data_IF_516007153898
#
_entry.id   IF_516007153898
#
_cell.length_a   1.000
_cell.length_b   1.000
_cell.length_c   1.000
_cell.angle_alpha   90.00
_cell.angle_beta   90.00
_cell.angle_gamma   90.00
#
_symmetry.space_group_name_H-M   'P 1'
#
loop_
_entity.id
_entity.type
_entity.pdbx_description
1 polymer ?
#
# COMPACT_ATOMS: atom_id res chain seq x y z
N UNK A 1 6.84 5.02 18.71
CA UNK A 1 6.69 5.36 17.09
C UNK A 1 7.53 4.96 16.35
N UNK A 2 7.65 3.93 15.78
CA UNK A 2 8.62 3.56 14.47
C UNK A 2 9.23 4.72 14.16
N UNK A 3 10.25 5.07 14.14
CA UNK A 3 11.42 6.36 13.85
C UNK A 3 11.99 6.23 12.56
N UNK A 4 10.99 6.21 11.08
CA UNK A 4 11.33 6.29 9.86
C UNK A 4 11.53 7.48 9.37
N UNK A 5 12.42 8.20 9.02
CA UNK A 5 12.76 9.26 8.17
C UNK A 5 12.92 9.24 6.81
N UNK A 6 11.38 10.32 6.21
CA UNK A 6 10.41 10.50 5.43
C UNK A 6 11.39 11.81 4.60
N UNK A 7 12.36 12.17 3.42
CA UNK A 7 12.87 13.26 3.08
C UNK A 7 12.26 13.69 2.03
N UNK A 8 12.04 14.95 1.39
CA UNK A 8 11.13 15.39 0.37
C UNK A 8 12.75 15.16 -0.88
N UNK A 9 14.33 14.80 -0.27
CA UNK A 9 15.30 14.54 -1.29
C UNK A 9 14.86 13.21 -1.74
N UNK A 10 14.86 12.37 -0.97
CA UNK A 10 14.67 10.70 -0.95
C UNK A 10 13.53 10.65 -2.02
N UNK A 11 12.48 11.19 -1.84
CA UNK A 11 10.78 11.30 -2.85
C UNK A 11 11.58 11.82 -4.93
N UNK A 12 12.19 12.76 -4.12
CA UNK A 12 12.64 13.56 -5.85
C UNK A 12 13.28 12.72 -6.33
N UNK A 13 14.68 12.05 -5.40
CA UNK A 13 15.50 11.05 -6.21
C UNK A 13 15.11 9.81 -7.11
N UNK A 14 14.16 9.53 -5.82
CA UNK A 14 13.02 7.74 -6.62
C UNK A 14 12.09 8.51 -7.66
N UNK A 15 11.94 9.58 -8.10
CA UNK A 15 11.01 10.49 -9.41
C UNK A 15 9.52 10.08 -9.16
N UNK A 16 9.67 10.14 -7.76
CA UNK A 16 7.72 10.18 -7.15
C UNK A 16 7.23 11.09 -7.70
N UNK A 17 7.38 12.34 -7.96
CA UNK A 17 7.02 13.91 -8.38
C UNK A 17 6.85 13.76 -9.96
N UNK A 18 7.00 13.00 -10.72
CA UNK A 18 7.02 12.62 -11.81
C UNK A 18 5.44 12.34 -12.53
N UNK A 19 4.09 13.15 -12.23
CA UNK A 19 2.93 12.10 -13.51
C UNK A 19 2.87 12.01 -14.88
N UNK A 20 1.97 11.97 -15.39
CA UNK A 20 1.39 11.47 -16.51
C UNK A 20 1.43 13.51 -17.51
N UNK A 21 1.44 12.85 -18.73
CA UNK A 21 1.09 13.86 -19.47
C UNK A 21 -0.35 14.81 -19.65
N UNK A 22 -0.24 16.58 -19.51
CA UNK A 22 -1.42 17.21 -19.02
C UNK A 22 -2.35 16.28 -19.50
N UNK A 23 -2.70 16.24 -20.91
CA UNK A 23 -4.08 15.09 -21.69
C UNK A 23 -4.25 14.02 -21.30
N UNK A 24 -3.59 13.52 -20.00
CA UNK A 24 -4.21 12.20 -19.79
C UNK A 24 -4.62 12.40 -18.08
N UNK A 25 -4.60 13.83 -17.69
CA UNK A 25 -4.51 14.06 -15.90
C UNK A 25 -6.19 13.30 -15.66
N UNK A 26 -6.21 13.38 -14.31
CA UNK A 26 -7.76 13.44 -13.54
C UNK A 26 -8.04 15.02 -12.92
N UNK A 27 -9.02 14.98 -12.85
CA UNK A 27 -9.29 16.89 -12.52
C UNK A 27 -9.19 16.62 -10.79
N UNK A 28 -9.33 14.91 -10.74
CA UNK A 28 -9.36 14.74 -9.15
C UNK A 28 -8.40 14.81 -8.37
N UNK A 29 -7.07 14.94 -9.39
CA UNK A 29 -5.84 15.05 -8.76
C UNK A 29 -5.56 16.07 -8.31
N UNK A 30 -6.40 17.26 -8.68
CA UNK A 30 -5.92 18.48 -8.61
C UNK A 30 -5.39 19.05 -6.89
N UNK A 31 -6.02 18.94 -6.35
CA UNK A 31 -5.32 18.70 -5.10
C UNK A 31 -3.86 18.34 -4.69
N UNK A 32 -3.56 17.35 -5.02
CA UNK A 32 -2.41 16.19 -5.23
C UNK A 32 -1.16 16.99 -6.02
N UNK A 33 -1.41 17.83 -7.56
CA UNK A 33 -0.53 18.46 -8.12
C UNK A 33 -0.13 19.99 -7.62
N UNK A 34 1.32 20.45 -7.93
CA UNK A 34 1.86 21.49 -7.94
C UNK A 34 1.78 22.46 -9.11
N UNK A 35 1.84 21.59 -10.23
CA UNK A 35 2.34 22.07 -11.57
C UNK A 35 2.21 21.18 -12.66
N UNK A 36 2.96 21.87 -14.18
CA UNK A 36 2.98 21.16 -15.42
C UNK A 36 4.51 21.54 -15.57
N UNK A 37 4.84 20.50 -16.17
CA UNK A 37 6.66 20.99 -16.36
C UNK A 37 6.76 20.42 -17.78
N UNK A 38 7.04 21.21 -18.83
CA UNK A 38 7.10 20.14 -20.35
C UNK A 38 6.52 19.48 -20.30
N UNK A 39 4.80 19.87 -20.03
CA UNK A 39 3.38 18.85 -20.26
C UNK A 39 3.50 17.74 -19.21
N UNK A 40 4.22 17.85 -18.25
CA UNK A 40 4.07 16.66 -17.14
C UNK A 40 3.52 17.42 -16.11
N UNK A 41 2.52 16.49 -15.58
CA UNK A 41 1.87 16.95 -13.85
C UNK A 41 3.25 16.44 -13.27
N UNK A 42 3.32 18.04 -11.93
CA UNK A 42 4.31 17.56 -11.25
C UNK A 42 3.36 17.16 -9.53
N UNK A 43 3.71 15.98 -9.27
CA UNK A 43 2.57 15.34 -7.89
C UNK A 43 3.32 16.42 -6.57
N UNK A 44 2.93 17.01 -5.66
CA UNK A 44 3.05 17.44 -4.25
C UNK A 44 3.52 16.70 -3.86
N UNK A 45 5.50 16.46 -3.55
CA UNK A 45 5.84 15.57 -2.79
C UNK A 45 5.88 15.36 -1.35
N UNK A 46 4.99 16.70 -0.81
CA UNK A 46 4.83 17.12 0.24
C UNK A 46 3.57 16.56 0.92
N UNK A 47 2.33 16.34 0.60
CA UNK A 47 0.64 15.73 0.53
C UNK A 47 1.38 14.46 0.57
N UNK A 48 2.51 13.56 -0.42
CA UNK A 48 2.66 12.04 -0.06
C UNK A 48 3.67 12.30 1.08
N UNK A 49 4.35 12.99 1.43
CA UNK A 49 5.31 12.40 2.84
C UNK A 49 3.85 12.78 3.91
N UNK A 50 3.03 13.32 4.03
CA UNK A 50 1.98 13.63 5.18
C UNK A 50 1.07 11.76 4.97
N UNK A 51 0.87 11.77 4.00
CA UNK A 51 -0.20 10.54 3.79
C UNK A 51 1.04 9.46 4.14
N UNK A 52 2.42 8.94 3.63
CA UNK A 52 3.08 8.25 4.34
C UNK A 52 3.38 7.93 5.51
N UNK A 53 3.39 9.08 5.98
CA UNK A 53 3.28 9.61 7.57
C UNK A 53 2.27 8.64 8.35
N UNK A 54 1.48 8.56 7.78
CA UNK A 54 0.38 7.98 8.21
C UNK A 54 -0.35 6.80 8.42
N UNK A 55 -0.02 6.25 6.71
CA UNK A 55 0.22 5.14 6.25
C UNK A 55 0.97 4.27 7.06
N UNK A 56 2.39 4.42 7.10
CA UNK A 56 2.96 4.21 8.74
C UNK A 56 2.70 3.92 9.65
N UNK A 57 1.87 4.77 10.31
CA UNK A 57 1.01 4.12 11.57
C UNK A 57 -0.15 3.53 11.72
N UNK A 58 -0.64 3.31 10.49
CA UNK A 58 -1.88 2.20 9.58
C UNK A 58 -1.02 0.98 9.93
N UNK A 59 -0.10 0.79 9.32
CA UNK A 59 0.09 -0.89 9.06
C UNK A 59 1.34 -1.09 10.55
N UNK A 60 1.79 -0.22 10.85
CA UNK A 60 2.23 -0.37 12.13
C UNK A 60 1.30 -0.83 13.16
N UNK A 61 0.16 0.09 13.65
CA UNK A 61 -0.64 -0.50 14.38
C UNK A 61 -1.87 -1.84 13.51
N UNK A 62 -2.05 -2.38 13.06
CA UNK A 62 -2.75 -3.21 12.29
C UNK A 62 -1.83 -4.44 12.57
N UNK A 63 -0.66 -4.48 12.45
CA UNK A 63 0.57 -5.06 12.89
C UNK A 63 0.75 -5.26 14.29
N UNK A 64 0.21 -4.82 15.30
CA UNK A 64 0.78 -4.71 16.39
C UNK A 64 -0.34 -5.31 17.21
N UNK A 65 -1.48 -5.25 16.20
CA UNK A 65 -3.06 -5.77 17.11
C UNK A 65 -3.18 -7.01 16.32
N UNK A 66 -2.27 -7.56 15.09
CA UNK A 66 -2.11 -8.84 14.92
C UNK A 66 -3.37 -9.01 13.86
N UNK A 67 -3.45 -8.06 13.26
CA UNK A 67 -4.38 -7.52 11.93
C UNK A 67 -3.98 -8.13 10.86
N UNK A 68 -4.46 -8.12 9.39
CA UNK A 68 -4.13 -8.60 8.20
C UNK A 68 -3.86 -7.57 7.16
N UNK A 69 -3.12 -7.21 6.48
CA UNK A 69 -3.36 -6.84 5.55
C UNK A 69 -3.17 -7.78 3.85
N UNK A 70 -3.59 -7.52 3.05
CA UNK A 70 -3.55 -8.01 1.78
C UNK A 70 -3.54 -7.10 0.80
N UNK A 71 -2.23 -7.96 0.30
CA UNK A 71 -1.53 -7.13 -0.81
C UNK A 71 -2.17 -7.67 -2.35
N UNK A 72 -2.79 -6.35 -3.03
CA UNK A 72 -2.86 -6.57 -4.47
C UNK A 72 -1.98 -6.22 -5.70
N UNK A 73 -1.02 -6.96 -6.08
CA UNK A 73 -0.10 -6.98 -6.65
C UNK A 73 -0.37 -7.02 -8.26
N UNK A 74 -0.08 -6.21 -9.46
CA UNK A 74 -0.01 -6.87 -10.82
C UNK A 74 1.47 -6.42 -11.39
N UNK A 75 1.58 -7.70 -12.36
CA UNK A 75 3.27 -7.13 -12.73
C UNK A 75 4.38 -7.34 -11.45
N UNK A 76 4.70 -8.76 -11.67
CA UNK A 76 5.65 -8.91 -10.65
C UNK A 76 7.54 -8.99 -10.80
N UNK A 77 7.70 -9.21 -11.98
CA UNK A 77 9.34 -9.49 -12.63
C UNK A 77 10.17 -8.72 -11.67
N UNK A 78 9.88 -7.21 -11.83
CA UNK A 78 11.09 -6.41 -11.33
C UNK A 78 10.93 -6.67 -9.39
N UNK A 79 10.35 -6.81 -8.96
CA UNK A 79 9.90 -6.89 -7.22
C UNK A 79 9.23 -8.36 -6.53
N UNK A 80 9.21 -9.32 -7.39
CA UNK A 80 9.11 -10.71 -7.03
C UNK A 80 9.73 -10.63 -5.27
N UNK A 81 11.41 -10.35 -5.52
CA UNK A 81 12.02 -10.45 -4.14
C UNK A 81 11.41 -10.44 -3.12
N UNK A 82 11.54 -9.02 -3.60
CA UNK A 82 10.83 -7.84 -2.19
C UNK A 82 9.44 -8.30 -1.69
N UNK A 83 8.69 -8.61 -2.60
CA UNK A 83 7.08 -9.54 -2.11
C UNK A 83 7.07 -10.47 -1.27
N UNK A 84 7.94 -11.46 -1.87
CA UNK A 84 8.41 -12.78 -0.96
C UNK A 84 8.98 -12.21 0.36
N UNK A 85 9.47 -11.24 0.26
CA UNK A 85 10.22 -10.97 1.70
C UNK A 85 9.38 -10.22 2.67
N UNK A 86 8.32 -9.51 1.80
CA UNK A 86 7.42 -8.75 2.58
C UNK A 86 6.19 -9.98 3.18
N UNK A 87 5.70 -11.29 2.59
CA UNK A 87 4.72 -12.00 2.52
C UNK A 87 4.94 -12.77 4.35
N UNK A 88 3.71 -12.67 5.28
CA UNK A 88 4.31 -12.92 6.18
C UNK A 88 2.77 -13.46 6.73
N UNK A 89 2.51 -13.85 8.19
CA UNK A 89 1.46 -14.02 9.16
C UNK A 89 0.80 -13.07 8.78
N UNK A 90 1.16 -11.80 8.36
CA UNK A 90 0.18 -10.43 8.63
C UNK A 90 -0.30 -10.20 7.14
N UNK A 91 0.48 -10.57 6.61
CA UNK A 91 0.66 -10.11 5.26
C UNK A 91 0.73 -11.60 4.02
N UNK A 92 -0.46 -11.43 3.27
CA UNK A 92 -0.89 -11.91 2.32
C UNK A 92 -0.92 -11.53 0.96
N UNK A 93 0.11 -11.78 -0.30
CA UNK A 93 -0.24 -11.16 -1.31
C UNK A 93 -0.84 -12.14 -2.28
N UNK A 94 -1.18 -11.92 -2.96
CA UNK A 94 -1.96 -12.34 -3.90
C UNK A 94 -1.30 -11.62 -5.36
N UNK A 95 -0.81 -11.90 -6.10
CA UNK A 95 -0.67 -11.38 -7.74
C UNK A 95 -1.31 -11.95 -8.55
N UNK A 96 -1.66 -11.44 -9.98
CA UNK A 96 -2.30 -11.59 -10.66
C UNK A 96 -3.69 -10.26 -11.28
N UNK A 97 -4.14 -11.16 -12.47
CA UNK A 97 -5.56 -10.54 -12.90
C UNK A 97 -6.13 -9.91 -11.55
N UNK A 98 -6.70 -8.82 -11.68
CA UNK A 98 -8.03 -8.43 -10.81
C UNK A 98 -9.03 -9.95 -11.15
N UNK A 99 -9.96 -10.21 -9.68
CA UNK A 99 -10.91 -11.32 -9.45
C UNK A 99 -11.74 -9.97 -8.79
N UNK A 100 -13.00 -10.69 -9.49
CA UNK A 100 -15.04 -10.12 -9.19
C UNK A 100 -15.60 -11.18 -8.02
N UNK A 101 -15.65 -10.69 -6.87
CA UNK A 101 -16.48 -11.04 -5.97
C UNK A 101 -15.46 -12.22 -5.08
N UNK A 102 -14.06 -11.07 -5.49
CA UNK A 102 -13.01 -11.70 -4.15
C UNK A 102 -13.38 -11.88 -3.09
N UNK A 103 -14.00 -10.66 -2.63
CA UNK A 103 -14.48 -10.48 -0.93
C UNK A 103 -16.20 -10.79 -0.86
N UNK A 104 -17.06 -10.91 -2.07
CA UNK A 104 -18.11 -11.27 -1.77
C UNK A 104 -18.76 -12.10 -2.21
N UNK A 105 -17.44 -13.37 -2.87
CA UNK A 105 -17.82 -14.15 -2.99
C UNK A 105 -16.63 -15.55 -2.90
N UNK A 106 -16.52 -15.13 -1.60
CA UNK A 106 -15.07 -15.39 -1.49
C UNK A 106 -14.68 -17.30 -1.22
N UNK A 107 -16.26 -17.95 -1.36
CA UNK A 107 -15.73 -19.54 -1.74
C UNK A 107 -15.45 -19.42 -2.70
N UNK A 108 -16.18 -19.05 -3.54
CA UNK A 108 -15.65 -19.46 -5.00
C UNK A 108 -13.79 -19.61 -5.42
N UNK A 109 -13.66 -18.04 -4.67
CA UNK A 109 -12.09 -18.27 -4.84
C UNK A 109 -11.17 -18.71 -4.29
N UNK A 110 -11.35 -19.47 -2.82
CA UNK A 110 -10.98 -20.64 -2.02
C UNK A 110 -11.20 -21.77 -2.67
N UNK A 111 -11.92 -21.94 -3.18
CA UNK A 111 -11.97 -23.49 -4.26
C UNK A 111 -10.99 -23.93 -5.08
N UNK A 112 -10.01 -22.86 -5.54
CA UNK A 112 -9.26 -23.22 -6.57
C UNK A 112 -7.57 -23.29 -6.36
N UNK A 113 -7.45 -22.28 -4.83
CA UNK A 113 -6.26 -21.76 -4.18
C UNK A 113 -6.13 -22.15 -3.12
N UNK A 114 -4.68 -22.77 -3.05
CA UNK A 114 -3.49 -23.59 -1.58
C UNK A 114 -3.97 -23.04 -0.28
N UNK A 115 -4.47 -21.44 0.07
CA UNK A 115 -4.50 -20.63 1.07
C UNK A 115 -6.13 -19.79 1.01
N UNK A 116 -6.78 -19.88 2.28
CA UNK A 116 -8.21 -19.91 1.85
C UNK A 116 -7.28 -17.91 2.19
N UNK A 117 -8.63 -17.36 1.47
CA UNK A 117 -8.89 -15.81 1.31
C UNK A 117 -9.34 -15.42 3.23
N UNK A 118 -8.66 -14.66 3.71
CA UNK A 118 -9.62 -14.10 4.66
C UNK A 118 -9.69 -12.33 4.39
N UNK A 119 -10.91 -11.90 5.44
CA UNK A 119 -11.13 -10.40 4.94
C UNK A 119 -9.98 -9.77 5.86
N UNK A 120 -9.43 -8.69 4.97
CA UNK A 120 -8.23 -8.19 5.62
C UNK A 120 -8.97 -6.69 6.78
N UNK A 121 -7.88 -6.49 7.18
CA UNK A 121 -8.10 -5.20 8.22
C UNK A 121 -7.45 -3.91 7.20
N UNK A 122 -6.99 -4.42 6.00
CA UNK A 122 -6.48 -3.20 5.41
C UNK A 122 -6.00 -3.83 3.46
N UNK A 123 -6.34 -3.45 2.72
CA UNK A 123 -6.31 -3.74 1.41
C UNK A 123 -4.84 -2.59 0.83
N UNK A 124 -4.00 -2.82 0.53
CA UNK A 124 -2.86 -2.56 0.12
C UNK A 124 -2.76 -2.73 -1.73
N UNK A 125 -2.78 -2.05 -2.58
CA UNK A 125 -2.97 -2.03 -3.76
C UNK A 125 -1.58 -1.36 -4.74
N UNK A 126 -1.22 -2.02 -5.79
CA UNK A 126 0.14 -1.15 -6.11
C UNK A 126 -0.26 -0.38 -7.42
N UNK A 127 -1.60 -1.08 -8.27
CA UNK A 127 -2.08 -0.06 -9.39
C UNK A 127 -3.66 0.05 -9.25
N UNK A 128 -4.32 1.52 -9.21
CA UNK A 128 -5.97 1.06 -8.10
C UNK A 128 -6.25 0.61 -9.78
N UNK A 129 -6.15 1.24 -11.42
CA UNK A 129 -6.40 0.91 -12.09
C UNK A 129 -6.89 -0.28 -13.06
N UNK A 130 -5.80 -1.19 -11.97
CA UNK A 130 -5.92 -2.72 -12.28
C UNK A 130 -7.54 -3.71 -11.61
N UNK A 131 -7.61 -3.04 -10.49
CA UNK A 131 -8.47 -3.36 -9.56
C UNK A 131 -9.45 -3.06 -9.00
N UNK A 132 -10.30 -2.59 -10.04
CA UNK A 132 -11.21 -1.68 -9.89
C UNK A 132 -12.52 -1.95 -9.01
N UNK A 133 -12.84 -3.08 -9.42
CA UNK A 133 -14.03 -3.98 -8.65
C UNK A 133 -13.94 -3.95 -7.41
N UNK A 134 -12.53 -4.93 -7.04
CA UNK A 134 -12.26 -4.88 -5.67
C UNK A 134 -12.07 -3.69 -4.67
N UNK A 135 -11.64 -2.49 -5.33
CA UNK A 135 -11.59 -1.40 -4.82
C UNK A 135 -13.12 -0.96 -4.54
N UNK A 136 -14.24 -1.40 -5.24
CA UNK A 136 -15.26 -1.23 -5.19
C UNK A 136 -15.91 -2.22 -4.18
N UNK A 137 -15.80 -3.37 -4.40
CA UNK A 137 -15.78 -4.40 -3.15
C UNK A 137 -15.42 -3.87 -1.77
N UNK A 138 -14.21 -3.41 -1.77
CA UNK A 138 -13.51 -3.22 -0.77
C UNK A 138 -14.06 -1.72 0.27
N UNK A 139 -14.72 -0.85 -0.88
CA UNK A 139 -14.83 0.20 0.17
C UNK A 139 -16.96 -0.34 0.47
N UNK A 140 -17.32 -0.98 -0.23
CA UNK A 140 -18.53 -1.94 0.40
C UNK A 140 -18.55 -1.85 1.78
N UNK A 141 -17.43 -2.75 1.81
CA UNK A 141 -17.05 -3.34 3.15
C UNK A 141 -16.70 -2.66 4.13
N UNK A 142 -16.27 -1.18 3.78
CA UNK A 142 -15.55 -0.59 4.97
C UNK A 142 -13.87 -1.04 5.17
N UNK A 143 -13.46 -2.05 4.30
CA UNK A 143 -11.84 -2.23 4.40
C UNK A 143 -10.99 -0.79 3.97
N UNK A 144 -10.36 -0.46 4.66
CA UNK A 144 -9.05 0.69 4.17
C UNK A 144 -8.55 0.39 3.39
N UNK A 145 -8.16 1.16 1.91
CA UNK A 145 -7.61 1.14 0.33
C UNK A 145 -6.20 2.21 0.77
N UNK A 146 -5.21 1.84 0.65
CA UNK A 146 -3.87 1.97 0.98
C UNK A 146 -3.36 2.05 -0.89
N UNK A 147 -3.00 3.02 -1.31
CA UNK A 147 -3.03 2.84 -3.23
C UNK A 147 -2.16 3.80 -3.86
N UNK A 148 -0.97 3.45 -4.61
CA UNK A 148 -0.59 4.55 -5.67
C UNK A 148 -1.56 5.19 -6.01
N UNK A 149 -1.90 6.67 -6.59
CA UNK A 149 -2.44 7.67 -7.42
C UNK A 149 -1.72 8.30 -8.00
N UNK A 150 -1.62 8.26 -9.86
CA UNK A 150 -0.48 8.79 -10.23
C UNK A 150 -1.65 9.91 -10.58
N UNK A 151 -0.78 11.18 -11.53
CA UNK A 151 -2.09 12.31 -12.08
C UNK A 151 -2.74 11.95 -12.84
N UNK A 152 -3.13 10.75 -13.39
CA UNK A 152 -4.34 9.94 -14.32
C UNK A 152 -5.65 9.62 -13.50
N UNK A 153 -5.16 8.95 -12.32
CA UNK A 153 -5.99 8.04 -11.01
C UNK A 153 -7.22 9.16 -10.57
N UNK A 154 -7.95 8.03 -10.26
CA UNK A 154 -9.20 8.88 -9.33
C UNK A 154 -9.01 8.42 -7.81
N UNK A 155 -8.36 9.46 -7.22
CA UNK A 155 -7.98 9.45 -5.85
C UNK A 155 -9.07 8.94 -4.87
N UNK A 156 -10.51 9.77 -4.88
CA UNK A 156 -11.94 9.59 -4.04
C UNK A 156 -11.98 7.86 -3.80
N UNK A 157 -11.28 7.12 -4.52
CA UNK A 157 -11.95 5.63 -3.86
C UNK A 157 -10.88 5.17 -3.24
N UNK A 158 -9.57 6.11 -2.26
CA UNK A 158 -8.82 5.11 -1.76
C UNK A 158 -9.09 6.39 -0.57
N UNK A 159 -9.03 5.61 0.60
CA UNK A 159 -8.81 5.70 1.76
C UNK A 159 -7.35 6.77 2.32
N UNK A 160 -6.40 5.92 1.80
CA UNK A 160 -4.98 6.54 1.87
C UNK A 160 -4.31 6.45 0.56
N UNK A 161 -4.54 7.39 -0.05
CA UNK A 161 -3.82 7.84 -1.58
C UNK A 161 -2.25 8.07 -1.33
N UNK A 162 -1.64 7.48 -2.09
CA UNK A 162 -0.04 7.53 -2.30
C UNK A 162 0.27 8.52 -3.25
N UNK A 163 0.26 9.91 -3.12
CA UNK A 163 0.37 10.29 -4.42
C UNK A 163 1.45 10.40 -4.74
N UNK A 164 2.13 9.86 -6.20
CA UNK A 164 3.37 9.72 -6.64
C UNK A 164 3.46 8.84 -8.50
N UNK A 165 4.03 8.61 -8.83
CA UNK A 165 4.23 8.46 -10.04
C UNK A 165 4.90 6.85 -9.86
N UNK A 166 3.78 5.92 -10.36
CA UNK A 166 3.20 4.39 -10.55
C UNK A 166 4.35 3.76 -11.68
N UNK A 167 4.63 4.73 -12.29
CA UNK A 167 5.41 3.57 -13.99
C UNK A 167 7.08 3.89 -13.81
N UNK A 168 7.26 4.27 -12.87
CA UNK A 168 8.89 4.17 -12.48
C UNK A 168 9.57 3.23 -11.62
N UNK A 169 10.47 1.95 -12.25
CA UNK A 169 10.80 1.24 -11.15
C UNK A 169 11.08 1.66 -10.23
N UNK A 170 12.20 2.76 -10.04
CA UNK A 170 12.88 3.49 -8.94
C UNK A 170 11.42 3.82 -7.60
N UNK A 171 10.81 4.38 -8.36
CA UNK A 171 9.63 5.22 -7.47
C UNK A 171 8.75 3.74 -6.68
N UNK A 172 8.69 2.74 -8.13
CA UNK A 172 7.98 1.21 -6.91
C UNK A 172 8.96 0.49 -6.15
N UNK A 173 10.18 0.65 -6.37
CA UNK A 173 11.04 -0.17 -5.63
C UNK A 173 11.21 1.30 -4.07
N UNK A 174 11.57 2.34 -4.35
CA UNK A 174 11.11 3.56 -3.62
C UNK A 174 10.19 2.70 -2.56
N UNK A 175 8.72 2.94 -2.71
CA UNK A 175 7.58 2.21 -2.30
C UNK A 175 7.57 1.12 -1.79
N UNK A 176 7.97 0.14 -1.85
CA UNK A 176 8.22 -1.53 -1.58
C UNK A 176 9.23 -1.33 -0.34
N UNK A 177 10.13 -0.47 -0.69
CA UNK A 177 11.71 -1.11 0.40
C UNK A 177 10.96 -0.38 1.87
N UNK A 178 10.18 1.13 1.31
CA UNK A 178 9.49 1.96 2.49
C UNK A 178 8.40 0.34 3.47
N UNK A 179 7.78 0.25 2.81
CA UNK A 179 6.45 -0.63 3.19
C UNK A 179 7.13 -1.83 3.79
N UNK A 180 8.37 -2.55 3.32
CA UNK A 180 9.23 -3.88 3.76
C UNK A 180 9.36 -3.44 5.06
N UNK A 181 10.42 -2.06 5.36
CA UNK A 181 10.81 -1.90 6.88
C UNK A 181 9.78 -1.34 7.49
N UNK A 182 8.79 -0.80 7.12
CA UNK A 182 7.96 -0.43 7.86
C UNK A 182 7.16 -2.03 8.88
N UNK A 183 7.23 -2.85 7.66
CA UNK A 183 6.56 -4.17 8.08
C UNK A 183 7.32 -5.08 9.11
N UNK A 184 8.62 -4.89 8.72
CA UNK A 184 9.59 -5.78 9.42
C UNK A 184 9.88 -5.36 10.95
N UNK A 185 9.64 -3.74 11.11
CA UNK A 185 9.72 -3.13 12.18
C UNK A 185 9.18 -3.18 13.36
N UNK A 186 7.51 -3.21 12.65
CA UNK A 186 6.57 -3.71 13.33
C UNK A 186 6.32 -4.94 14.34
N UNK A 187 6.81 -6.17 13.39
CA UNK A 187 6.64 -7.59 13.46
C UNK A 187 7.61 -7.41 14.57
N UNK A 188 9.09 -7.06 14.37
CA UNK A 188 9.69 -7.26 15.94
C UNK A 188 9.27 -6.47 16.98
N UNK A 189 7.97 -5.30 17.06
CA UNK A 189 8.19 -4.47 17.94
C UNK A 189 6.68 -5.07 19.09
N UNK A 190 6.00 -6.18 17.64
CA UNK A 190 4.60 -7.06 18.21
C UNK A 190 5.45 -8.06 19.08
N UNK A 191 6.81 -8.90 18.34
CA UNK A 191 7.22 -10.11 19.13
C UNK A 191 7.47 -9.29 20.50
N UNK A 192 8.54 -8.14 20.12
CA UNK A 192 8.90 -7.82 22.13
C UNK A 192 7.97 -7.73 22.69
N UNK A 193 6.61 -6.98 22.26
CA UNK A 193 5.40 -6.73 23.38
C UNK A 193 4.88 -7.72 24.00
N UNK A 194 4.78 -9.09 22.85
CA UNK A 194 4.34 -10.16 23.31
C UNK A 194 5.63 -11.71 24.31
N UNK A 195 6.83 -11.01 24.11
CA UNK A 195 7.77 -11.49 25.18
C UNK A 195 7.55 -10.81 26.29
N UNK A 196 7.43 -9.62 26.53
CA UNK A 196 7.22 -8.56 28.20
C UNK A 196 5.90 -8.95 28.52
N UNK A 197 4.50 -9.24 27.87
CA UNK A 197 3.25 -9.47 28.74
C UNK A 197 3.37 -10.76 28.93
N UNK A 198 4.30 -12.11 27.98
CA UNK A 198 4.51 -13.36 28.82
C UNK A 198 5.17 -13.72 30.14
N UNK A 199 6.26 -12.61 30.49
CA UNK A 199 7.34 -12.62 30.88
C UNK A 199 6.65 -12.26 32.53
N UNK A 200 4.90 -11.27 32.62
CA UNK A 200 5.10 -10.62 33.37
C UNK A 200 4.13 -11.67 34.24
N UNK A 201 3.34 -12.40 33.36
CA UNK A 201 2.54 -13.84 34.09
C UNK A 201 3.25 -14.85 34.48
N UNK A 202 4.71 -14.99 33.92
CA UNK A 202 5.30 -16.18 34.64
C UNK A 202 5.84 -15.66 35.98
N UNK A 203 5.34 -14.08 36.57
CA UNK A 203 5.99 -13.75 37.93
C UNK A 203 4.98 -13.59 38.92
N UNK A 204 3.86 -13.86 38.27
CA UNK A 204 2.88 -14.03 39.51
C UNK A 204 2.35 -15.31 39.69
#
# INVERSE_FOLDING_TARGET
MIKITLTLKQLLKAGLHLGHQKKRWNPKMSMYLIGIIKDIHIINLEYTIIILKKIIDVIHNIIINKGKILFLINNINDITNIINKISNKHIQVIDGKEIHGIFTNKDLYNYSKSSKLFIPDALFITNMNNYIYTINEANKLRIPIISFVDSNCNPTLITYPIPGNNDSIQSIQFLYNLLNNIILNSIIKENIIFKKSASIYNLI
#
